data_IF_966897884549
#
_entry.id   IF_966897884549
#
_cell.length_a   1.000
_cell.length_b   1.000
_cell.length_c   1.000
_cell.angle_alpha   90.00
_cell.angle_beta   90.00
_cell.angle_gamma   90.00
#
_symmetry.space_group_name_H-M   'P 1'
#
loop_
_entity.id
_entity.type
_entity.pdbx_description
1 polymer ?
#
# COMPACT_ATOMS: atom_id res chain seq x y z
N UNK A 1 49.52 19.86 2.03
CA UNK A 1 48.69 20.35 1.08
C UNK A 1 47.79 19.51 0.72
N UNK A 2 46.55 19.23 1.12
CA UNK A 2 45.93 17.57 0.47
C UNK A 2 45.44 17.49 -0.80
N UNK A 3 46.36 17.05 -1.86
CA UNK A 3 46.55 16.93 -3.33
C UNK A 3 44.72 16.26 -3.68
N UNK A 4 44.52 15.20 -2.63
CA UNK A 4 43.03 15.02 -2.59
C UNK A 4 41.94 15.48 -3.09
N UNK A 5 42.38 16.93 -2.43
CA UNK A 5 41.54 18.00 -2.51
C UNK A 5 41.04 18.56 -4.08
N UNK A 6 42.61 19.21 -4.33
CA UNK A 6 42.70 19.77 -5.61
C UNK A 6 42.49 18.66 -6.73
N UNK A 7 42.24 17.62 -6.75
CA UNK A 7 42.30 16.71 -8.09
C UNK A 7 40.75 16.77 -8.38
N UNK A 8 39.92 16.98 -7.38
CA UNK A 8 38.47 16.61 -7.31
C UNK A 8 37.86 18.18 -8.06
N UNK A 9 38.73 19.26 -8.05
CA UNK A 9 38.67 20.52 -8.30
C UNK A 9 39.11 20.53 -9.99
N UNK A 10 39.85 19.49 -10.63
CA UNK A 10 40.76 19.78 -11.62
C UNK A 10 39.72 19.70 -12.46
N UNK A 11 38.54 18.14 -12.46
CA UNK A 11 38.06 17.80 -13.47
C UNK A 11 37.02 19.25 -13.37
N UNK A 12 36.26 19.33 -12.18
CA UNK A 12 35.34 20.43 -12.29
C UNK A 12 35.50 21.78 -12.71
N UNK A 13 37.01 22.32 -12.63
CA UNK A 13 37.88 23.58 -13.43
C UNK A 13 37.11 23.08 -14.85
N UNK A 14 38.04 21.89 -15.73
CA UNK A 14 37.77 21.69 -16.71
C UNK A 14 36.31 21.96 -17.36
N UNK A 15 35.00 21.82 -16.34
CA UNK A 15 34.15 21.89 -17.14
C UNK A 15 33.21 23.46 -16.60
N UNK A 16 33.81 23.91 -15.77
CA UNK A 16 33.59 25.38 -15.48
C UNK A 16 32.66 25.52 -14.29
N UNK A 17 32.52 24.25 -13.97
CA UNK A 17 32.15 24.19 -12.77
C UNK A 17 32.44 24.50 -11.31
N UNK A 18 33.64 25.89 -11.26
CA UNK A 18 34.35 25.98 -9.86
C UNK A 18 34.01 27.45 -9.64
N UNK A 19 34.04 28.13 -8.49
CA UNK A 19 34.08 29.50 -7.88
C UNK A 19 35.18 30.00 -8.29
N UNK A 20 35.36 31.12 -8.65
CA UNK A 20 36.39 32.32 -8.81
C UNK A 20 37.50 31.88 -7.52
N UNK A 21 37.11 31.83 -6.16
CA UNK A 21 37.83 31.47 -5.46
C UNK A 21 38.74 30.36 -5.48
N UNK A 22 37.97 28.91 -5.53
CA UNK A 22 38.42 27.81 -5.86
C UNK A 22 39.49 28.15 -6.80
N UNK A 23 39.34 28.46 -8.12
CA UNK A 23 39.87 28.64 -9.49
C UNK A 23 41.40 29.06 -8.62
N UNK A 24 41.17 30.46 -7.99
CA UNK A 24 42.66 30.81 -7.24
C UNK A 24 43.42 30.44 -6.56
N UNK A 25 42.60 29.44 -5.57
CA UNK A 25 43.22 28.34 -4.87
C UNK A 25 43.76 27.60 -5.48
N UNK A 26 43.39 26.48 -6.46
CA UNK A 26 43.68 26.08 -7.32
C UNK A 26 45.02 26.10 -7.73
N UNK A 27 45.13 27.49 -8.99
CA UNK A 27 45.75 27.63 -9.85
C UNK A 27 47.42 28.28 -8.77
N UNK A 28 46.95 29.05 -7.56
CA UNK A 28 48.42 28.78 -6.81
C UNK A 28 49.26 27.26 -5.99
N UNK A 29 48.08 26.30 -6.08
CA UNK A 29 48.52 25.11 -5.55
C UNK A 29 49.15 23.98 -7.03
N UNK A 30 48.83 24.40 -8.10
CA UNK A 30 49.27 24.00 -9.43
C UNK A 30 50.26 24.69 -9.43
N UNK A 31 51.12 25.80 -9.35
CA UNK A 31 52.31 26.49 -9.18
C UNK A 31 53.76 25.27 -8.35
N UNK A 32 52.73 24.70 -7.40
CA UNK A 32 53.78 24.33 -6.26
C UNK A 32 53.73 22.79 -6.39
N UNK A 33 52.94 22.30 -7.47
CA UNK A 33 52.62 20.74 -7.17
C UNK A 33 52.57 20.26 -8.39
N UNK A 34 53.77 19.64 -8.90
CA UNK A 34 54.02 19.45 -10.06
C UNK A 34 53.33 17.82 -10.64
N UNK A 35 52.65 16.92 -9.89
CA UNK A 35 51.71 15.93 -9.55
C UNK A 35 50.34 16.46 -10.55
N UNK A 36 49.67 17.82 -9.78
CA UNK A 36 48.64 17.85 -10.07
C UNK A 36 48.29 18.90 -11.45
N UNK A 37 49.68 19.28 -11.77
CA UNK A 37 49.96 20.07 -13.17
C UNK A 37 50.26 19.02 -13.94
N UNK A 38 50.45 17.77 -13.78
CA UNK A 38 50.90 16.79 -14.66
C UNK A 38 49.21 16.27 -15.34
N UNK A 39 48.94 16.15 -13.86
CA UNK A 39 46.96 15.24 -14.43
C UNK A 39 46.40 16.29 -14.73
N UNK A 40 46.50 17.42 -14.32
CA UNK A 40 45.50 18.35 -15.17
C UNK A 40 45.79 18.29 -16.78
N UNK A 41 47.20 18.22 -16.97
CA UNK A 41 47.36 18.37 -18.56
C UNK A 41 47.18 16.64 -19.17
N UNK A 42 47.33 15.82 -18.40
CA UNK A 42 46.34 14.41 -18.88
C UNK A 42 44.65 14.73 -18.86
N UNK A 43 43.94 15.48 -18.27
CA UNK A 43 43.00 15.43 -18.34
C UNK A 43 42.14 16.42 -19.57
N UNK A 44 43.41 17.30 -19.68
CA UNK A 44 43.04 18.87 -21.16
C UNK A 44 43.45 17.39 -22.07
N UNK A 45 44.45 16.38 -22.10
CA UNK A 45 44.25 15.86 -23.49
C UNK A 45 43.23 14.79 -23.45
N UNK A 46 42.98 14.38 -22.90
CA UNK A 46 41.63 13.06 -22.90
C UNK A 46 40.43 13.96 -23.02
N UNK A 47 40.22 15.55 -22.57
CA UNK A 47 38.91 16.29 -23.37
C UNK A 47 39.04 16.38 -24.82
N UNK A 48 40.35 16.90 -25.08
CA UNK A 48 40.50 17.32 -26.83
C UNK A 48 40.58 15.68 -27.29
N UNK A 49 40.70 14.62 -27.07
CA UNK A 49 40.15 13.18 -27.82
C UNK A 49 38.81 13.35 -28.14
N UNK A 50 38.09 13.25 -27.48
CA UNK A 50 36.48 13.43 -27.24
C UNK A 50 35.94 14.24 -27.97
N UNK A 51 36.42 15.89 -28.23
CA UNK A 51 36.51 16.77 -29.01
C UNK A 51 36.63 16.74 -30.37
N UNK A 52 37.70 15.49 -30.51
CA UNK A 52 37.67 15.14 -32.64
C UNK A 52 37.07 14.13 -32.52
N UNK A 53 36.49 13.52 -32.61
CA UNK A 53 34.78 12.20 -32.08
C UNK A 53 33.98 13.34 -33.41
N UNK A 54 33.55 12.76 -34.17
CA UNK A 54 32.35 13.15 -34.67
C UNK A 54 31.39 13.71 -34.00
N UNK A 55 30.56 14.54 -33.62
CA UNK A 55 29.24 14.50 -33.04
C UNK A 55 28.09 14.04 -34.55
N UNK A 56 27.70 12.60 -33.65
CA UNK A 56 26.78 11.82 -34.30
C UNK A 56 25.43 12.51 -34.33
N UNK A 57 24.68 13.23 -35.56
CA UNK A 57 23.61 13.62 -35.21
C UNK A 57 22.50 12.23 -34.59
N UNK A 58 21.66 12.78 -33.97
CA UNK A 58 20.69 11.65 -33.58
C UNK A 58 19.65 11.31 -34.01
N UNK A 59 19.11 10.10 -34.15
CA UNK A 59 18.21 9.54 -35.50
C UNK A 59 17.00 10.54 -35.78
N UNK A 60 16.33 10.58 -36.41
CA UNK A 60 14.85 10.75 -36.95
C UNK A 60 14.00 10.61 -35.68
N UNK A 61 13.23 11.75 -35.30
CA UNK A 61 11.75 11.49 -34.02
C UNK A 61 12.82 10.80 -32.95
N UNK A 62 14.11 10.37 -32.41
CA UNK A 62 14.36 10.24 -31.45
C UNK A 62 14.20 11.43 -29.98
N UNK A 63 14.06 12.50 -30.36
CA UNK A 63 13.34 13.33 -29.25
C UNK A 63 11.92 13.04 -28.88
N UNK A 64 11.52 13.02 -30.21
CA UNK A 64 9.82 12.54 -30.00
C UNK A 64 9.76 11.13 -28.90
N UNK A 65 10.39 10.01 -29.41
CA UNK A 65 10.30 9.01 -29.00
C UNK A 65 10.97 9.08 -27.43
N UNK A 66 11.83 9.88 -26.75
CA UNK A 66 12.28 10.20 -25.71
C UNK A 66 11.45 10.74 -24.76
N UNK A 67 11.24 11.99 -25.33
CA UNK A 67 9.73 12.60 -24.71
C UNK A 67 8.29 11.87 -24.53
N UNK A 68 7.72 10.72 -25.35
CA UNK A 68 7.34 9.94 -24.90
C UNK A 68 7.22 8.91 -23.81
N UNK A 69 8.90 8.65 -23.82
CA UNK A 69 9.31 7.66 -22.96
C UNK A 69 9.24 8.02 -21.30
N UNK A 70 9.67 9.58 -21.21
CA UNK A 70 9.93 10.47 -20.53
C UNK A 70 8.62 10.31 -19.58
N UNK A 71 7.63 11.25 -20.65
CA UNK A 71 5.92 11.05 -19.78
C UNK A 71 5.56 10.23 -19.51
N UNK A 72 5.55 9.36 -20.41
CA UNK A 72 4.96 7.82 -19.77
C UNK A 72 5.48 7.13 -18.51
N UNK A 73 6.76 7.29 -18.13
CA UNK A 73 6.87 6.87 -17.04
C UNK A 73 6.30 7.12 -15.55
N UNK A 74 5.94 8.59 -15.61
CA UNK A 74 5.53 9.25 -14.56
C UNK A 74 3.48 8.69 -14.58
N UNK A 75 3.61 8.13 -15.46
CA UNK A 75 1.99 7.50 -15.48
C UNK A 75 1.50 6.21 -15.57
N UNK A 76 2.26 5.58 -15.07
CA UNK A 76 2.08 4.09 -14.48
C UNK A 76 1.00 4.16 -12.86
N UNK A 77 0.29 3.91 -13.14
CA UNK A 77 -0.79 3.79 -12.29
C UNK A 77 -0.44 3.29 -11.07
N UNK A 78 -0.39 3.83 -10.10
CA UNK A 78 0.22 2.84 -8.88
C UNK A 78 -0.58 1.62 -8.45
N UNK A 79 -1.77 1.32 -8.93
CA UNK A 79 -3.08 0.22 -8.98
C UNK A 79 -2.23 -1.04 -10.19
N UNK A 80 -1.42 -0.60 -10.88
CA UNK A 80 -0.38 -2.25 -11.55
C UNK A 80 0.42 -2.85 -10.37
N UNK A 81 1.15 -1.77 -9.29
CA UNK A 81 1.81 -2.53 -8.83
C UNK A 81 0.89 -3.44 -7.61
N UNK A 82 0.12 -3.29 -7.39
CA UNK A 82 -1.04 -3.30 -6.42
C UNK A 82 -1.90 -4.68 -6.59
N UNK A 83 -2.32 -4.45 -7.80
CA UNK A 83 -3.09 -5.69 -8.87
C UNK A 83 -2.58 -7.32 -8.34
N UNK A 84 -1.39 -7.35 -8.29
CA UNK A 84 -1.26 -9.06 -7.91
C UNK A 84 -1.76 -9.41 -6.70
N UNK A 85 -1.74 -8.21 -5.45
CA UNK A 85 -2.11 -8.96 -4.13
C UNK A 85 -3.24 -8.64 -3.79
N UNK A 86 -4.06 -7.70 -5.01
CA UNK A 86 -5.80 -7.91 -4.68
C UNK A 86 -6.32 -8.90 -4.89
N UNK A 87 -6.29 -9.38 -6.44
CA UNK A 87 -6.66 -10.78 -6.96
C UNK A 87 -6.53 -11.92 -6.09
N UNK A 88 -5.16 -11.78 -4.96
CA UNK A 88 -5.05 -12.98 -3.91
C UNK A 88 -6.02 -13.14 -2.92
N UNK A 89 -6.46 -11.80 -2.64
CA UNK A 89 -6.82 -11.27 -1.21
C UNK A 89 -8.48 -11.64 -1.39
N UNK A 90 -9.44 -11.23 -2.72
CA UNK A 90 -10.97 -11.52 -3.13
C UNK A 90 -11.54 -12.74 -2.42
N UNK A 91 -10.50 -13.77 -2.72
CA UNK A 91 -11.39 -14.94 -1.85
C UNK A 91 -11.54 -15.02 -0.58
N UNK A 92 -10.30 -14.57 0.11
CA UNK A 92 -10.72 -14.36 1.30
C UNK A 92 -11.38 -13.27 2.22
N UNK A 93 -11.97 -12.31 1.42
CA UNK A 93 -12.39 -11.31 1.78
C UNK A 93 -14.22 -11.35 1.71
N UNK A 94 -14.14 -12.43 0.34
CA UNK A 94 -15.50 -13.37 0.03
C UNK A 94 -15.92 -14.08 0.96
N UNK A 95 -15.02 -14.85 1.72
CA UNK A 95 -14.98 -15.61 2.56
C UNK A 95 -15.76 -15.05 4.15
N UNK A 96 -14.60 -13.98 4.10
CA UNK A 96 -15.23 -13.46 5.47
C UNK A 96 -16.70 -12.90 5.79
N UNK A 97 -16.63 -12.17 4.61
CA UNK A 97 -18.08 -11.79 4.27
C UNK A 97 -19.09 -12.79 4.40
N UNK A 98 -19.07 -13.68 3.70
CA UNK A 98 -20.15 -14.72 4.08
C UNK A 98 -20.26 -15.49 5.69
N UNK A 99 -18.93 -15.37 6.21
CA UNK A 99 -18.79 -15.85 7.87
C UNK A 99 -19.55 -15.02 8.25
N UNK A 100 -19.60 -13.77 7.78
CA UNK A 100 -20.26 -11.92 8.85
C UNK A 100 -21.82 -12.39 8.88
N UNK A 101 -22.29 -12.53 7.25
CA UNK A 101 -23.59 -12.67 6.87
C UNK A 101 -24.11 -14.17 7.21
N UNK A 102 -23.60 -15.05 7.34
CA UNK A 102 -23.92 -16.43 7.86
C UNK A 102 -24.23 -16.09 9.76
N UNK A 103 -22.91 -15.47 10.84
CA UNK A 103 -22.92 -15.02 12.00
C UNK A 103 -24.60 -14.18 11.95
N UNK A 104 -24.77 -13.02 11.54
CA UNK A 104 -25.46 -12.39 11.78
C UNK A 104 -27.08 -12.91 11.39
N UNK A 105 -27.34 -13.96 10.42
CA UNK A 105 -28.40 -14.62 10.11
C UNK A 105 -28.76 -15.45 11.23
N UNK A 106 -27.83 -16.31 11.89
CA UNK A 106 -27.49 -17.15 12.79
C UNK A 106 -27.77 -16.93 14.54
N UNK A 107 -28.01 -15.62 14.57
CA UNK A 107 -28.26 -15.05 15.86
C UNK A 107 -30.22 -15.16 15.48
N UNK A 108 -30.65 -14.96 14.45
CA UNK A 108 -32.00 -14.75 14.12
C UNK A 108 -32.86 -16.32 13.79
N UNK A 109 -31.96 -17.03 13.59
CA UNK A 109 -32.51 -18.55 13.71
C UNK A 109 -32.61 -19.44 14.92
N UNK A 110 -32.18 -19.00 15.41
CA UNK A 110 -31.32 -20.15 17.10
C UNK A 110 -31.43 -19.20 17.96
N UNK A 111 -32.09 -18.01 18.40
CA UNK A 111 -32.96 -17.80 19.30
C UNK A 111 -34.49 -17.87 18.96
N UNK A 112 -34.29 -19.01 20.24
CA UNK A 112 -36.41 -19.58 20.29
C UNK A 112 -36.67 -18.71 20.42
N UNK A 113 -38.41 -18.53 20.13
CA UNK A 113 -39.05 -17.47 21.00
C UNK A 113 -39.29 -17.76 22.43
N UNK A 114 -39.50 -16.63 23.11
CA UNK A 114 -39.50 -17.10 24.73
C UNK A 114 -41.19 -17.83 24.08
N UNK A 115 -41.53 -18.95 24.66
CA UNK A 115 -42.53 -19.16 24.71
C UNK A 115 -43.98 -18.48 24.66
N UNK A 116 -44.90 -18.61 24.10
CA UNK A 116 -46.21 -18.45 23.95
C UNK A 116 -46.96 -19.37 24.62
N UNK A 117 -46.63 -19.82 26.00
CA UNK A 117 -46.93 -20.44 27.05
C UNK A 117 -48.82 -20.92 26.29
N UNK A 118 -49.16 -22.02 25.91
CA UNK A 118 -50.29 -22.49 25.33
C UNK A 118 -51.22 -21.78 26.33
N UNK A 119 -52.02 -20.57 26.15
CA UNK A 119 -53.22 -19.97 26.63
C UNK A 119 -54.68 -21.60 26.69
N UNK A 120 -54.33 -22.36 26.12
CA UNK A 120 -55.56 -23.77 26.08
C UNK A 120 -55.24 -24.57 27.02
N UNK A 121 -54.62 -24.11 28.12
CA UNK A 121 -54.34 -25.24 29.80
C UNK A 121 -54.63 -24.26 30.65
N UNK A 122 -55.53 -23.57 30.49
CA UNK A 122 -56.56 -22.95 31.68
C UNK A 122 -57.51 -23.50 31.40
N UNK A 123 -57.81 -24.56 32.33
CA UNK A 123 -58.81 -25.16 33.23
C UNK A 123 -59.82 -24.36 33.36
N UNK A 124 -60.71 -24.12 33.30
CA UNK A 124 -62.16 -23.13 33.15
C UNK A 124 -61.98 -23.25 34.73
N UNK A 125 -61.75 -22.33 35.40
CA UNK A 125 -61.85 -21.88 37.05
C UNK A 125 -63.58 -22.22 37.43
N UNK A 126 -64.32 -21.84 35.93
CA UNK A 126 -65.61 -22.09 36.41
C UNK A 126 -65.83 -23.73 36.76
N UNK A 127 -65.19 -24.55 36.33
CA UNK A 127 -65.50 -26.01 36.37
C UNK A 127 -64.65 -26.40 37.78
N UNK A 128 -64.46 -25.76 38.75
CA UNK A 128 -63.61 -26.13 39.79
C UNK A 128 -64.16 -25.60 40.86
N UNK A 129 -65.36 -24.75 41.02
CA UNK A 129 -66.08 -24.37 41.75
C UNK A 129 -67.14 -25.20 42.11
N UNK A 130 -67.73 -26.33 41.20
CA UNK A 130 -69.00 -27.04 41.10
C UNK A 130 -68.14 -28.59 41.72
N UNK A 131 -67.06 -29.02 41.28
CA UNK A 131 -66.60 -30.39 40.88
C UNK A 131 -66.60 -31.19 42.37
N UNK A 132 -66.68 -30.68 43.70
CA UNK A 132 -66.67 -30.89 45.04
C UNK A 132 -68.22 -31.60 45.12
N UNK A 133 -69.05 -30.14 44.92
CA UNK A 133 -70.16 -30.81 45.34
C UNK A 133 -70.76 -31.90 44.12
N UNK A 134 -70.34 -32.39 42.88
CA UNK A 134 -70.20 -33.13 41.81
C UNK A 134 -69.83 -34.72 42.82
N UNK A 135 -68.85 -34.60 43.18
CA UNK A 135 -68.29 -35.75 43.18
C UNK A 135 -68.73 -36.08 44.82
N UNK A 136 -69.16 -35.18 45.69
CA UNK A 136 -69.86 -35.98 47.02
C UNK A 136 -71.07 -36.16 46.92
N UNK A 137 -72.12 -36.02 45.88
CA UNK A 137 -73.51 -36.17 45.14
C UNK A 137 -73.38 -38.08 44.87
N UNK A 138 -71.99 -38.08 43.69
CA UNK A 138 -71.96 -39.53 43.36
C UNK A 138 -71.14 -40.42 44.20
N UNK A 139 -70.42 -39.81 45.42
CA UNK A 139 -69.52 -41.18 46.21
C UNK A 139 -70.30 -41.12 47.32
N UNK A 140 -71.14 -40.19 48.04
CA UNK A 140 -72.22 -40.04 49.01
C UNK A 140 -73.74 -39.61 49.00
N UNK A 141 -74.25 -39.40 48.19
CA UNK A 141 -75.37 -39.19 47.13
C UNK A 141 -76.23 -40.39 48.11
N UNK A 142 -77.36 -40.39 48.61
CA UNK A 142 -78.50 -41.50 48.72
C UNK A 142 -78.49 -42.41 47.45
N UNK A 143 -78.24 -43.77 47.50
CA UNK A 143 -78.77 -44.65 46.69
C UNK A 143 -80.38 -44.17 46.45
N UNK A 144 -81.31 -44.20 46.29
CA UNK A 144 -82.77 -43.65 46.14
C UNK A 144 -83.04 -43.09 45.25
#
# INVERSE_FOLDING_TARGET
MSCKKFKILLSAYLDQEITQDEEKKLLNHLKTCLDCARELKYLKQTKRIFLLKEKKEPQEFFETRLFARIKNKGKQPIWRAYFPVFRKSILVILIFFLLIVGWVNYKKFFYPRPTEVISDLLIDTQLEENFEEELLEIYYGPLG
#
